data_IF_169359197122
#
_entry.id   IF_169359197122
#
_cell.length_a   1.000
_cell.length_b   1.000
_cell.length_c   1.000
_cell.angle_alpha   90.00
_cell.angle_beta   90.00
_cell.angle_gamma   90.00
#
_symmetry.space_group_name_H-M   'P 1'
#
loop_
_entity.id
_entity.type
_entity.pdbx_description
1 polymer ?
#
# COMPACT_ATOMS: atom_id res chain seq x y z
N UNK A 1 -25.72 -33.41 -59.06
CA UNK A 1 -25.04 -34.62 -58.32
C UNK A 1 -26.08 -33.41 -56.80
N UNK A 2 -26.98 -34.08 -56.25
CA UNK A 2 -27.33 -33.66 -54.61
C UNK A 2 -25.90 -34.05 -53.78
N UNK A 3 -25.55 -33.50 -52.62
CA UNK A 3 -25.06 -33.71 -51.93
C UNK A 3 -25.37 -33.01 -50.50
N UNK A 4 -26.11 -33.50 -49.57
CA UNK A 4 -26.93 -32.92 -48.41
C UNK A 4 -26.24 -32.30 -47.51
N UNK A 5 -26.54 -31.83 -46.43
CA UNK A 5 -25.73 -31.79 -45.15
C UNK A 5 -25.52 -32.99 -44.30
N UNK A 6 -24.80 -33.29 -43.31
CA UNK A 6 -24.77 -33.91 -42.08
C UNK A 6 -24.80 -33.32 -41.04
N UNK A 7 -25.93 -33.49 -40.21
CA UNK A 7 -26.60 -32.89 -38.63
C UNK A 7 -26.10 -34.15 -38.14
N UNK A 8 -25.37 -33.36 -36.70
CA UNK A 8 -25.66 -34.01 -35.41
C UNK A 8 -24.78 -35.23 -34.86
N UNK A 9 -24.39 -35.04 -33.22
CA UNK A 9 -24.19 -35.59 -32.69
C UNK A 9 -22.70 -36.31 -32.30
N UNK A 10 -21.77 -35.99 -31.28
CA UNK A 10 -22.01 -36.73 -30.00
C UNK A 10 -21.21 -36.19 -29.01
N UNK A 11 -21.74 -35.65 -28.01
CA UNK A 11 -21.14 -35.28 -26.47
C UNK A 11 -21.39 -36.66 -25.79
N UNK A 12 -19.69 -36.46 -25.92
CA UNK A 12 -19.14 -38.01 -25.00
C UNK A 12 -18.95 -37.03 -23.37
N UNK A 13 -19.65 -37.67 -22.27
CA UNK A 13 -19.42 -37.36 -21.01
C UNK A 13 -18.08 -38.61 -20.55
N UNK A 14 -16.77 -37.80 -20.05
CA UNK A 14 -16.12 -38.94 -19.68
C UNK A 14 -16.29 -39.09 -18.44
N UNK A 15 -16.11 -40.06 -17.89
CA UNK A 15 -16.48 -41.04 -16.67
C UNK A 15 -15.11 -40.60 -15.15
N UNK A 16 -15.73 -39.99 -14.00
CA UNK A 16 -14.72 -40.51 -13.46
C UNK A 16 -14.59 -41.59 -12.76
N UNK A 17 -13.38 -42.17 -13.03
CA UNK A 17 -13.41 -43.31 -12.05
C UNK A 17 -12.03 -42.81 -11.10
N UNK A 18 -11.99 -43.31 -9.79
CA UNK A 18 -11.05 -42.95 -8.89
C UNK A 18 -10.29 -44.19 -8.64
N UNK A 19 -8.86 -44.40 -8.64
CA UNK A 19 -8.27 -45.02 -7.57
C UNK A 19 -6.60 -44.50 -8.02
N UNK A 20 -6.38 -44.82 -6.62
CA UNK A 20 -4.51 -44.74 -6.51
C UNK A 20 -3.81 -44.28 -5.66
N UNK A 21 -4.23 -43.92 -4.48
CA UNK A 21 -3.24 -43.75 -3.15
C UNK A 21 -1.87 -44.60 -3.38
N UNK A 22 -0.99 -43.87 -3.96
CA UNK A 22 0.61 -44.18 -3.28
C UNK A 22 1.38 -43.57 -3.02
N UNK A 23 1.64 -43.35 -1.96
CA UNK A 23 2.72 -42.50 -1.30
C UNK A 23 4.31 -42.36 -1.83
N UNK A 24 4.89 -41.40 -2.02
CA UNK A 24 6.29 -41.25 -2.17
C UNK A 24 6.53 -39.90 -2.26
N UNK A 25 7.37 -39.42 -1.35
CA UNK A 25 7.59 -38.15 -1.22
C UNK A 25 8.20 -37.36 -2.19
N UNK A 26 8.60 -36.77 -2.88
CA UNK A 26 9.11 -35.97 -3.38
C UNK A 26 8.41 -34.14 -3.42
N UNK A 27 8.83 -33.33 -2.39
CA UNK A 27 8.47 -32.09 -1.86
C UNK A 27 8.85 -31.15 -3.32
N UNK A 28 8.66 -31.06 -4.45
CA UNK A 28 8.83 -30.59 -5.85
C UNK A 28 8.05 -28.95 -4.77
N UNK A 29 9.50 -28.55 -4.75
CA UNK A 29 9.83 -26.98 -4.24
C UNK A 29 8.81 -26.57 -5.96
N UNK A 30 7.92 -25.60 -6.41
CA UNK A 30 7.40 -24.59 -6.90
C UNK A 30 8.19 -23.86 -6.98
N UNK A 31 9.03 -23.75 -7.66
CA UNK A 31 9.98 -22.34 -7.90
C UNK A 31 9.34 -21.88 -9.36
N UNK A 32 8.28 -20.85 -8.63
CA UNK A 32 7.38 -20.20 -9.88
C UNK A 32 8.81 -19.33 -10.71
N UNK A 33 7.88 -19.81 -11.99
CA UNK A 33 8.95 -19.66 -13.71
C UNK A 33 9.41 -18.33 -13.30
N UNK A 34 11.07 -17.81 -12.74
CA UNK A 34 11.58 -17.01 -12.59
C UNK A 34 11.80 -16.16 -14.40
N UNK A 35 10.33 -16.38 -14.78
CA UNK A 35 10.56 -15.09 -16.22
C UNK A 35 12.23 -13.88 -16.08
N UNK A 36 12.50 -14.47 -17.19
CA UNK A 36 13.76 -13.25 -17.49
C UNK A 36 13.41 -11.75 -16.68
N UNK A 37 14.50 -11.82 -15.17
CA UNK A 37 14.95 -10.40 -14.65
C UNK A 37 14.73 -9.36 -15.59
N UNK A 38 13.49 -8.48 -15.70
CA UNK A 38 13.47 -7.27 -16.71
C UNK A 38 14.90 -6.78 -16.50
N UNK A 39 15.22 -6.73 -18.05
CA UNK A 39 16.67 -6.07 -18.12
C UNK A 39 16.11 -4.17 -17.70
N UNK A 40 16.60 -3.66 -16.70
CA UNK A 40 16.32 -2.36 -16.23
C UNK A 40 15.76 -2.37 -14.72
N UNK A 41 15.88 -3.42 -13.67
CA UNK A 41 16.03 -3.63 -12.35
C UNK A 41 16.98 -2.53 -11.68
N UNK A 42 16.52 -1.74 -11.31
CA UNK A 42 17.61 -0.99 -10.26
C UNK A 42 18.40 -1.12 -9.35
N UNK A 43 19.22 -1.13 -9.18
CA UNK A 43 20.59 -1.64 -8.47
C UNK A 43 19.86 -1.32 -7.18
N UNK A 44 20.34 -2.85 -5.87
CA UNK A 44 19.73 -2.55 -4.57
C UNK A 44 19.58 -0.92 -3.81
N UNK A 45 21.14 -0.46 -4.23
CA UNK A 45 21.79 0.37 -3.45
C UNK A 45 20.95 1.68 -3.66
N UNK A 46 20.92 1.29 -5.26
CA UNK A 46 19.87 2.87 -5.73
C UNK A 46 18.45 2.95 -4.97
N UNK A 47 17.62 1.25 -5.21
CA UNK A 47 16.64 1.32 -4.59
C UNK A 47 16.30 1.66 -2.89
N UNK A 48 17.45 1.68 -2.18
CA UNK A 48 17.46 2.18 -0.98
C UNK A 48 17.77 4.05 -0.58
N UNK A 49 18.81 4.03 -1.13
CA UNK A 49 18.62 5.81 -1.32
C UNK A 49 17.37 6.40 -1.98
N UNK A 50 16.68 6.06 -2.88
CA UNK A 50 15.64 6.45 -3.44
C UNK A 50 14.04 6.03 -2.09
N UNK A 51 14.07 5.29 -1.60
CA UNK A 51 13.11 4.70 -0.45
C UNK A 51 13.33 6.05 0.89
N UNK A 52 15.19 5.60 1.12
CA UNK A 52 14.95 6.62 2.28
C UNK A 52 14.96 7.76 1.45
N UNK A 53 15.15 8.62 0.57
CA UNK A 53 14.58 10.29 -0.06
C UNK A 53 13.37 10.47 0.63
N UNK A 54 11.78 9.37 -0.40
CA UNK A 54 11.09 9.47 -0.60
C UNK A 54 10.50 9.16 1.31
N UNK A 55 10.46 8.12 1.57
CA UNK A 55 9.91 7.99 2.79
C UNK A 55 10.52 8.93 3.96
N UNK A 56 12.18 9.60 4.02
CA UNK A 56 12.17 10.60 4.53
C UNK A 56 11.41 12.28 4.65
N UNK A 57 11.33 12.46 3.40
CA UNK A 57 10.60 13.54 2.59
C UNK A 57 9.27 13.21 3.43
N UNK A 58 8.31 12.09 3.79
CA UNK A 58 7.05 12.10 4.00
C UNK A 58 6.93 12.01 5.00
N UNK A 59 8.21 11.31 6.33
CA UNK A 59 8.13 11.07 7.23
C UNK A 59 8.11 12.70 8.12
N UNK A 60 9.18 13.26 7.46
CA UNK A 60 9.81 14.43 8.03
C UNK A 60 8.10 15.94 7.28
N UNK A 61 7.56 15.36 6.31
CA UNK A 61 6.03 16.02 6.35
C UNK A 61 5.27 15.71 7.40
N UNK A 62 5.25 15.05 7.79
CA UNK A 62 4.23 14.22 8.39
C UNK A 62 4.27 14.75 10.12
N UNK A 63 5.85 14.75 10.61
CA UNK A 63 6.00 14.73 11.69
C UNK A 63 6.23 16.58 12.11
N UNK A 64 6.49 17.65 10.83
CA UNK A 64 6.40 18.89 10.94
C UNK A 64 4.75 19.07 10.70
N UNK A 65 3.97 18.42 9.77
CA UNK A 65 2.53 18.41 10.31
C UNK A 65 2.07 18.03 11.76
N UNK A 66 2.62 17.44 12.42
CA UNK A 66 1.91 16.82 13.76
C UNK A 66 2.72 17.88 14.63
N UNK A 67 3.64 18.43 14.70
CA UNK A 67 4.22 19.11 15.87
C UNK A 67 3.71 20.44 15.84
N UNK A 68 3.72 21.03 14.27
CA UNK A 68 3.38 22.77 14.79
C UNK A 68 1.84 22.50 15.08
N UNK A 69 1.35 21.22 14.76
CA UNK A 69 -0.41 21.21 15.03
C UNK A 69 -0.42 20.94 16.82
N UNK A 70 0.54 20.31 17.23
CA UNK A 70 0.64 20.55 18.57
C UNK A 70 1.62 21.71 19.49
N UNK A 71 2.28 22.04 19.26
CA UNK A 71 2.94 23.61 19.27
C UNK A 71 2.15 24.84 18.96
N UNK A 72 0.81 24.42 18.67
CA UNK A 72 -0.84 25.06 17.88
C UNK A 72 -1.35 24.91 18.58
N UNK A 73 -1.54 23.87 19.96
CA UNK A 73 -2.59 23.19 20.53
C UNK A 73 -3.72 23.13 19.51
N UNK A 74 -3.21 22.63 18.23
CA UNK A 74 -4.97 22.24 17.46
C UNK A 74 -5.25 20.57 17.25
N UNK A 75 -3.83 20.18 17.79
CA UNK A 75 -4.14 18.96 17.72
C UNK A 75 -5.32 17.96 18.52
N UNK A 76 -6.22 17.60 18.35
CA UNK A 76 -6.96 16.57 18.78
C UNK A 76 -7.04 15.24 19.49
N UNK A 77 -7.22 14.99 20.39
CA UNK A 77 -7.36 13.00 20.72
C UNK A 77 -8.91 12.99 19.62
N UNK A 78 -9.88 13.51 19.36
CA UNK A 78 -11.02 12.96 18.50
C UNK A 78 -10.80 12.76 16.90
N UNK A 79 -9.99 13.71 16.22
CA UNK A 79 -9.96 13.70 15.08
C UNK A 79 -8.14 13.54 14.78
N UNK A 80 -7.54 14.24 15.48
CA UNK A 80 -6.05 13.98 14.99
C UNK A 80 -5.74 15.60 14.98
N UNK A 81 -5.48 15.79 13.39
CA UNK A 81 -5.01 16.55 12.71
C UNK A 81 -6.61 17.48 12.44
N UNK A 82 -6.45 19.15 12.43
CA UNK A 82 -7.49 19.93 11.34
C UNK A 82 -7.43 19.33 9.80
N UNK A 83 -8.72 19.30 9.27
CA UNK A 83 -8.62 18.92 8.12
C UNK A 83 -8.55 19.39 7.13
N UNK A 84 -7.64 20.96 7.47
CA UNK A 84 -6.87 21.55 6.83
C UNK A 84 -5.51 21.19 6.33
N UNK A 85 -5.01 20.37 7.16
CA UNK A 85 -4.01 19.77 7.22
C UNK A 85 -3.93 18.34 6.62
N UNK A 86 -4.99 17.74 7.03
CA UNK A 86 -5.61 16.56 5.86
C UNK A 86 -5.11 17.13 4.86
N UNK A 87 -6.62 17.84 4.51
CA UNK A 87 -6.54 18.43 2.99
C UNK A 87 -5.03 18.50 2.07
N UNK A 88 -4.01 19.72 3.11
CA UNK A 88 -2.88 19.91 2.55
C UNK A 88 -1.92 18.90 2.26
N UNK A 89 -1.51 17.38 3.14
CA UNK A 89 -1.17 16.28 3.23
C UNK A 89 -1.93 15.59 1.64
N UNK A 90 -2.67 15.67 1.69
CA UNK A 90 -4.16 14.97 0.76
C UNK A 90 -3.01 15.59 -0.96
N UNK A 91 -3.32 16.99 -1.14
CA UNK A 91 -2.70 17.50 -2.12
C UNK A 91 -1.55 17.28 -2.45
N UNK A 92 -0.64 17.37 -1.38
CA UNK A 92 0.81 17.45 -1.58
C UNK A 92 1.21 15.71 -2.04
N UNK A 93 0.70 15.08 -1.73
CA UNK A 93 0.39 13.72 -2.28
C UNK A 93 -0.06 13.32 -3.52
N UNK A 94 -1.22 13.84 -4.11
CA UNK A 94 -1.67 14.36 -5.44
C UNK A 94 -0.86 14.81 -6.33
N UNK A 95 0.02 15.77 -5.70
CA UNK A 95 0.78 16.33 -6.60
C UNK A 95 2.14 15.52 -6.60
N UNK A 96 2.64 14.83 -5.80
CA UNK A 96 3.75 14.10 -6.10
C UNK A 96 3.35 12.79 -6.88
N UNK A 97 2.47 12.43 -7.19
CA UNK A 97 1.68 11.28 -7.84
C UNK A 97 1.73 11.89 -9.33
N UNK A 98 1.51 13.27 -9.72
CA UNK A 98 1.69 13.50 -10.58
C UNK A 98 2.83 14.10 -11.19
N UNK A 99 3.72 14.56 -10.32
CA UNK A 99 5.10 14.24 -10.91
C UNK A 99 5.91 13.26 -10.92
N UNK A 100 5.58 12.09 -10.42
CA UNK A 100 5.59 11.09 -10.73
C UNK A 100 5.18 10.59 -12.61
N UNK A 101 4.19 11.04 -12.52
CA UNK A 101 3.54 10.56 -13.86
C UNK A 101 4.13 11.41 -15.23
N UNK A 102 4.62 12.66 -14.57
CA UNK A 102 5.34 13.38 -15.68
C UNK A 102 6.48 13.13 -15.57
N UNK A 103 7.01 12.46 -14.68
CA UNK A 103 8.76 12.02 -14.20
C UNK A 103 9.10 10.55 -15.50
N UNK A 104 8.16 9.89 -15.45
CA UNK A 104 7.30 8.58 -16.02
C UNK A 104 7.68 8.97 -17.72
N UNK A 105 6.28 9.63 -18.07
CA UNK A 105 6.45 10.01 -19.55
C UNK A 105 7.73 10.57 -19.67
N UNK A 106 8.54 11.59 -19.34
CA UNK A 106 10.01 12.07 -19.70
C UNK A 106 10.56 11.17 -19.99
N UNK A 107 10.99 10.46 -19.42
CA UNK A 107 11.78 9.26 -19.20
C UNK A 107 11.52 7.65 -20.11
N UNK A 108 9.80 8.22 -21.18
CA UNK A 108 9.65 6.96 -22.15
C UNK A 108 10.52 7.32 -23.07
N UNK A 109 11.79 6.35 -24.08
CA UNK A 109 12.30 6.43 -25.01
C UNK A 109 11.69 5.86 -25.62
N UNK A 110 11.51 6.37 -27.04
CA UNK A 110 10.62 5.23 -28.58
C UNK A 110 9.24 5.60 -28.47
N UNK A 111 8.57 4.65 -28.65
CA UNK A 111 7.08 4.71 -29.51
C UNK A 111 6.30 3.99 -28.18
N UNK A 112 6.65 3.94 -26.89
CA UNK A 112 6.18 3.37 -25.97
C UNK A 112 5.01 4.39 -25.21
N UNK A 113 4.37 3.45 -24.47
CA UNK A 113 3.00 4.47 -24.03
C UNK A 113 2.62 4.26 -22.64
N UNK A 114 2.37 5.07 -22.10
CA UNK A 114 2.15 5.05 -20.33
C UNK A 114 0.90 4.85 -20.30
N UNK A 115 0.47 3.56 -19.81
CA UNK A 115 -1.25 3.14 -19.36
C UNK A 115 -1.80 4.10 -18.71
N UNK A 116 -2.83 4.76 -19.25
CA UNK A 116 -3.81 5.57 -17.82
C UNK A 116 -4.35 4.38 -16.60
N UNK A 117 -4.64 3.07 -17.22
CA UNK A 117 -4.98 2.58 -16.24
C UNK A 117 -3.97 2.37 -15.26
N UNK A 118 -2.92 1.66 -15.48
CA UNK A 118 -1.61 1.85 -14.21
C UNK A 118 -1.07 2.93 -13.70
N UNK A 119 -1.74 4.05 -14.00
CA UNK A 119 -1.52 5.61 -13.41
C UNK A 119 -2.85 5.79 -12.33
N UNK A 120 -4.31 5.27 -13.16
CA UNK A 120 -5.02 5.05 -11.70
C UNK A 120 -4.94 4.38 -11.11
N UNK A 121 -4.23 3.19 -10.94
CA UNK A 121 -4.73 2.22 -9.74
C UNK A 121 -3.51 2.57 -9.04
N UNK A 122 -2.29 3.11 -9.17
CA UNK A 122 -1.47 3.83 -8.63
C UNK A 122 -1.83 4.79 -7.54
N UNK A 123 -2.47 5.79 -8.33
CA UNK A 123 -3.17 7.09 -7.27
C UNK A 123 -4.26 6.24 -6.58
N UNK A 124 -4.60 5.59 -6.74
CA UNK A 124 -5.71 4.72 -5.97
C UNK A 124 -5.10 3.89 -4.89
N UNK A 125 -4.33 3.70 -5.03
CA UNK A 125 -3.26 2.52 -3.98
C UNK A 125 -2.70 3.68 -2.99
N UNK A 126 -2.18 4.49 -3.69
CA UNK A 126 -1.12 5.99 -2.82
C UNK A 126 -2.06 6.74 -2.46
N UNK A 127 -3.55 7.25 -2.28
CA UNK A 127 -4.39 7.87 -1.92
C UNK A 127 -5.09 7.65 -0.82
N UNK A 128 -5.50 5.45 -1.33
CA UNK A 128 -6.37 5.06 -0.35
C UNK A 128 -5.65 5.05 1.39
N UNK A 129 -6.25 5.87 2.12
CA UNK A 129 -6.09 5.81 3.83
C UNK A 129 -5.59 4.93 4.10
N UNK A 130 -6.57 3.34 4.37
CA UNK A 130 -5.97 2.04 4.60
C UNK A 130 -5.25 1.46 3.96
N UNK A 131 -4.66 1.70 2.46
CA UNK A 131 -3.61 0.65 2.09
C UNK A 131 -2.20 2.20 1.84
N UNK A 132 -2.27 2.27 1.52
CA UNK A 132 -0.81 3.69 1.50
C UNK A 132 -0.14 3.74 2.69
N UNK A 133 1.00 3.47 2.58
CA UNK A 133 1.85 3.44 3.48
C UNK A 133 2.42 4.89 3.78
N UNK A 134 2.05 5.87 3.14
CA UNK A 134 2.16 7.31 3.23
C UNK A 134 1.22 7.75 4.33
N UNK A 135 -0.27 7.23 4.38
CA UNK A 135 -1.20 7.77 5.46
C UNK A 135 -1.03 6.38 6.88
N UNK A 136 -0.53 5.42 6.36
CA UNK A 136 0.05 4.70 7.81
C UNK A 136 1.27 5.26 8.88
N UNK A 137 2.34 5.88 7.87
CA UNK A 137 3.24 6.66 8.58
C UNK A 137 2.19 7.91 8.79
N UNK A 138 1.31 8.39 8.83
CA UNK A 138 0.58 9.53 9.09
C UNK A 138 0.32 9.61 10.25
N UNK A 139 -0.54 8.11 10.52
CA UNK A 139 -0.92 7.84 11.26
C UNK A 139 -0.10 7.19 12.55
N UNK A 140 0.88 6.55 12.28
CA UNK A 140 1.81 6.37 13.66
C UNK A 140 2.09 7.94 13.97
N UNK A 141 2.59 8.42 13.33
CA UNK A 141 2.86 9.96 13.78
C UNK A 141 2.08 11.12 14.40
N UNK A 142 0.89 10.76 14.42
CA UNK A 142 -0.05 11.44 15.04
C UNK A 142 -0.41 10.64 16.26
N UNK A 143 -0.46 9.04 16.33
CA UNK A 143 -0.59 8.36 17.45
C UNK A 143 0.64 8.86 18.51
N UNK A 144 2.14 9.19 18.06
CA UNK A 144 3.15 9.58 19.27
C UNK A 144 3.21 11.19 19.20
N UNK A 145 2.67 12.01 18.90
CA UNK A 145 2.05 13.15 18.73
C UNK A 145 0.86 13.62 19.70
N UNK A 146 0.20 12.55 19.78
CA UNK A 146 -1.38 12.61 20.72
C UNK A 146 -0.67 11.83 22.06
N UNK A 147 0.26 10.98 22.28
CA UNK A 147 0.57 10.46 23.26
C UNK A 147 1.55 11.71 24.23
N UNK A 148 2.41 12.26 23.11
CA UNK A 148 3.10 13.28 23.75
C UNK A 148 2.17 14.45 24.14
N UNK A 149 1.36 14.97 23.45
CA UNK A 149 0.55 15.66 24.39
C UNK A 149 0.27 15.73 25.66
N UNK A 150 0.01 14.65 25.81
CA UNK A 150 -0.73 13.62 27.08
C UNK A 150 0.12 14.43 28.45
N UNK A 151 -0.62 14.24 29.57
CA UNK A 151 0.23 14.75 31.19
C UNK A 151 1.08 13.76 31.50
N UNK A 152 0.58 12.64 31.04
CA UNK A 152 1.63 11.43 31.80
C UNK A 152 2.78 11.47 31.61
N UNK A 153 4.11 11.22 32.01
CA UNK A 153 5.22 10.87 31.24
C UNK A 153 5.57 9.81 30.89
N UNK A 154 4.80 8.48 31.74
CA UNK A 154 5.09 7.40 30.74
C UNK A 154 4.32 7.58 29.08
N UNK A 155 3.35 7.87 29.11
CA UNK A 155 2.42 8.30 27.56
C UNK A 155 3.80 9.31 26.86
N UNK A 156 4.56 10.04 27.09
CA UNK A 156 5.54 10.83 26.75
C UNK A 156 6.33 9.70 25.64
N UNK A 157 6.82 8.89 26.90
CA UNK A 157 8.02 8.27 26.50
C UNK A 157 7.39 7.20 25.91
N UNK A 158 6.43 6.82 25.71
CA UNK A 158 5.50 5.84 25.00
C UNK A 158 5.61 6.63 23.41
N UNK A 159 5.38 7.65 22.93
CA UNK A 159 4.98 8.57 22.06
C UNK A 159 6.28 8.78 21.31
N UNK A 160 7.53 9.25 22.28
CA UNK A 160 9.03 9.28 21.89
C UNK A 160 9.61 7.97 21.45
N UNK A 161 9.04 6.43 21.69
CA UNK A 161 9.83 5.27 21.65
C UNK A 161 8.84 4.63 20.32
N UNK A 162 7.86 4.72 20.26
CA UNK A 162 6.64 4.63 18.83
C UNK A 162 7.43 5.64 17.94
N UNK A 163 7.53 6.48 17.64
CA UNK A 163 8.39 7.59 16.36
C UNK A 163 10.09 6.93 16.22
N UNK A 164 10.80 6.68 17.30
CA UNK A 164 11.93 5.79 17.19
C UNK A 164 11.55 4.61 16.14
N UNK A 165 10.79 3.74 17.29
CA UNK A 165 10.55 2.54 16.24
C UNK A 165 10.08 2.57 14.71
N UNK A 166 9.13 3.19 14.59
CA UNK A 166 8.87 3.38 13.12
C UNK A 166 10.11 3.92 12.20
N UNK A 167 11.25 5.11 12.36
CA UNK A 167 12.28 5.02 11.72
C UNK A 167 13.23 3.66 11.91
N UNK A 168 13.28 2.84 13.06
CA UNK A 168 13.91 1.83 12.83
C UNK A 168 13.89 0.62 12.23
N UNK A 169 12.19 0.44 11.92
CA UNK A 169 11.24 -0.57 11.50
C UNK A 169 11.63 -0.66 10.15
N UNK A 170 11.56 0.30 9.74
CA UNK A 170 12.03 1.40 8.29
C UNK A 170 13.39 1.30 7.78
N UNK A 171 14.55 1.49 8.38
CA UNK A 171 15.65 1.20 8.36
C UNK A 171 16.25 -0.48 8.41
N UNK A 172 15.59 -1.11 9.22
CA UNK A 172 15.61 -2.73 9.41
C UNK A 172 15.08 -3.40 7.74
N UNK A 173 13.82 -2.58 7.41
CA UNK A 173 13.56 -3.14 6.24
C UNK A 173 13.97 -2.57 5.11
N UNK A 174 14.23 -1.64 4.80
CA UNK A 174 15.65 -0.71 3.39
C UNK A 174 16.66 -1.79 3.50
N UNK A 175 17.35 -2.34 4.85
CA UNK A 175 18.56 -3.51 4.54
C UNK A 175 18.02 -4.80 3.67
N UNK A 176 16.96 -5.24 3.60
CA UNK A 176 16.63 -6.44 2.64
C UNK A 176 16.19 -5.76 1.31
N UNK A 177 16.76 -6.74 0.80
CA UNK A 177 16.96 -6.37 -1.08
C UNK A 177 15.43 -6.48 -1.11
N UNK A 178 14.51 -7.67 -1.10
CA UNK A 178 13.38 -7.62 -1.21
C UNK A 178 12.27 -6.94 -0.90
N UNK A 179 12.22 -6.70 1.06
CA UNK A 179 11.43 -5.74 1.30
C UNK A 179 11.63 -4.25 0.67
N UNK A 180 13.20 -3.82 0.33
CA UNK A 180 12.92 -2.29 -0.37
C UNK A 180 12.41 -2.25 -1.36
N UNK A 181 12.02 -3.04 -2.39
CA UNK A 181 11.41 -3.34 -3.90
C UNK A 181 10.04 -3.45 -3.50
N UNK A 182 9.68 -3.30 -2.44
CA UNK A 182 7.86 -3.61 -2.32
C UNK A 182 7.55 -2.28 -1.45
N UNK A 183 8.64 -1.57 -0.35
CA UNK A 183 8.82 -0.85 -0.15
C UNK A 183 8.71 0.78 -0.91
N UNK A 184 9.48 0.66 -1.59
CA UNK A 184 9.79 1.37 -2.83
C UNK A 184 8.55 1.78 -4.02
N UNK A 185 8.02 0.82 -4.05
CA UNK A 185 7.09 0.34 -4.91
C UNK A 185 5.68 1.23 -4.25
N UNK A 186 5.69 1.12 -2.82
CA UNK A 186 4.44 1.93 -2.24
C UNK A 186 4.89 3.52 -2.16
N UNK A 187 5.98 3.91 -2.22
CA UNK A 187 5.83 5.31 -2.60
C UNK A 187 6.47 5.66 -3.90
N UNK A 188 6.78 5.40 -5.12
CA UNK A 188 7.12 5.27 -5.90
C UNK A 188 6.66 4.17 -7.14
N UNK A 189 4.88 4.28 -7.03
CA UNK A 189 4.14 3.07 -8.00
C UNK A 189 4.08 3.49 -9.25
N UNK A 190 3.96 4.96 -9.40
CA UNK A 190 3.64 5.32 -11.17
C UNK A 190 5.08 5.79 -11.43
N UNK A 191 6.38 5.84 -10.73
CA UNK A 191 7.36 5.90 -11.70
C UNK A 191 7.77 4.57 -12.07
N UNK A 192 8.06 3.48 -11.09
CA UNK A 192 8.23 1.99 -11.15
C UNK A 192 7.01 1.37 -11.97
N UNK A 193 5.97 1.34 -12.69
CA UNK A 193 5.14 0.95 -12.94
C UNK A 193 5.72 0.56 -14.55
N UNK A 194 5.07 -0.39 -15.24
CA UNK A 194 5.38 -0.93 -16.28
C UNK A 194 5.12 -0.22 -17.18
N UNK A 195 5.87 -0.16 -18.45
CA UNK A 195 5.17 0.76 -19.28
C UNK A 195 4.94 -0.33 -20.81
N UNK A 196 3.55 -0.07 -21.55
CA UNK A 196 3.36 -1.12 -22.53
C UNK A 196 4.09 -0.73 -23.71
N UNK A 197 4.59 -1.20 -24.73
CA UNK A 197 5.37 -1.30 -26.16
C UNK A 197 4.29 -1.50 -26.95
N UNK A 198 4.05 -0.23 -27.73
CA UNK A 198 3.50 -0.36 -29.05
C UNK A 198 3.23 -1.06 -29.53
N UNK A 199 2.30 -2.26 -29.41
CA UNK A 199 2.35 -3.11 -30.78
C UNK A 199 2.09 -2.47 -31.95
N UNK A 200 3.26 -2.88 -32.86
CA UNK A 200 3.36 -2.36 -34.52
C UNK A 200 1.76 -2.55 -35.79
N UNK A 201 1.39 -3.24 -35.00
CA UNK A 201 0.04 -3.61 -35.62
C UNK A 201 -0.92 -2.63 -35.32
N UNK A 202 -1.30 -2.08 -35.94
CA UNK A 202 -2.49 -1.06 -36.09
C UNK A 202 -4.06 -1.25 -35.23
N UNK A 203 -3.93 -2.45 -34.43
CA UNK A 203 -5.06 -2.95 -34.32
C UNK A 203 -5.13 -2.70 -32.74
N UNK A 204 -4.31 -2.26 -31.77
CA UNK A 204 -5.05 -1.69 -30.87
C UNK A 204 -6.54 -1.31 -30.45
N UNK A 205 -7.09 -1.51 -30.23
CA UNK A 205 -8.82 -0.84 -30.27
C UNK A 205 -8.41 0.01 -28.64
N UNK A 206 -8.42 1.30 -29.13
CA UNK A 206 -8.45 2.54 -28.37
C UNK A 206 -9.28 2.73 -27.48
N UNK A 207 -9.46 2.04 -26.50
CA UNK A 207 -10.47 2.18 -25.25
C UNK A 207 -10.11 3.87 -25.04
N UNK A 208 -10.76 4.68 -25.86
CA UNK A 208 -11.34 5.66 -25.56
C UNK A 208 -12.99 5.45 -25.01
N UNK A 209 -13.04 6.09 -24.29
CA UNK A 209 -14.43 6.14 -23.04
C UNK A 209 -13.65 7.48 -22.14
N UNK A 210 -13.68 8.66 -22.71
CA UNK A 210 -13.87 9.55 -21.74
C UNK A 210 -15.43 9.92 -21.04
N UNK A 211 -15.79 9.22 -20.36
CA UNK A 211 -17.18 9.55 -20.12
C UNK A 211 -17.37 9.32 -18.71
N UNK A 212 -18.58 9.66 -18.17
CA UNK A 212 -19.12 9.52 -16.37
C UNK A 212 -19.31 8.02 -16.46
N UNK A 213 -19.32 7.24 -17.28
CA UNK A 213 -19.61 5.54 -17.31
C UNK A 213 -18.43 4.90 -16.34
N UNK A 214 -17.26 5.55 -16.70
CA UNK A 214 -16.04 5.03 -15.79
C UNK A 214 -16.35 4.66 -14.54
N UNK A 215 -16.55 5.46 -13.78
CA UNK A 215 -16.48 5.26 -12.01
C UNK A 215 -17.42 4.16 -12.40
N UNK A 216 -18.76 3.98 -12.94
CA UNK A 216 -20.01 3.31 -12.87
C UNK A 216 -19.38 1.25 -13.18
N UNK A 217 -18.54 1.88 -14.35
CA UNK A 217 -18.24 0.74 -14.87
C UNK A 217 -16.59 -0.08 -13.92
N UNK A 218 -15.54 1.22 -13.17
CA UNK A 218 -15.10 0.47 -12.27
C UNK A 218 -15.61 0.35 -10.95
N UNK A 219 -16.74 1.01 -10.49
CA UNK A 219 -17.16 0.06 -9.53
C UNK A 219 -18.09 -1.54 -9.87
N UNK A 220 -18.44 -1.26 -11.12
CA UNK A 220 -18.69 -3.36 -11.52
C UNK A 220 -17.33 -3.58 -11.72
N UNK A 221 -16.09 -3.61 -11.52
CA UNK A 221 -14.81 -4.05 -11.76
C UNK A 221 -14.26 -4.13 -10.48
N UNK A 222 -14.54 -3.26 -9.77
CA UNK A 222 -13.96 -2.78 -8.08
C UNK A 222 -13.51 -4.61 -7.42
N UNK A 223 -14.21 -5.17 -7.28
CA UNK A 223 -14.35 -6.85 -7.12
C UNK A 223 -13.12 -6.73 -7.70
N UNK A 224 -12.77 -6.96 -9.45
CA UNK A 224 -12.00 -7.63 -9.96
C UNK A 224 -10.52 -6.49 -9.77
N UNK A 225 -10.30 -5.69 -9.20
CA UNK A 225 -9.41 -4.56 -9.37
C UNK A 225 -9.01 -4.53 -7.96
N UNK A 226 -9.98 -3.85 -6.58
CA UNK A 226 -9.09 -4.12 -5.27
C UNK A 226 -9.37 -5.20 -5.12
N UNK A 227 -10.09 -6.59 -5.07
CA UNK A 227 -9.95 -8.33 -4.59
C UNK A 227 -8.46 -8.44 -4.47
N UNK A 228 -7.76 -8.17 -5.82
CA UNK A 228 -6.41 -8.31 -6.22
C UNK A 228 -5.65 -7.60 -5.04
N UNK A 229 -5.66 -6.41 -4.95
CA UNK A 229 -5.12 -5.48 -4.40
C UNK A 229 -4.86 -5.74 -2.87
N UNK A 230 -6.02 -5.91 -2.43
CA UNK A 230 -6.01 -6.01 -0.75
C UNK A 230 -5.39 -7.91 -0.87
N UNK A 231 -5.78 -8.68 -1.41
CA UNK A 231 -4.79 -10.15 -1.73
C UNK A 231 -3.58 -9.80 -1.33
N UNK A 232 -3.11 -8.61 -2.23
CA UNK A 232 -1.57 -8.66 -2.41
C UNK A 232 -0.88 -7.86 -0.89
N UNK A 233 -2.13 -7.05 -0.36
CA UNK A 233 -1.97 -7.32 1.32
C UNK A 233 -1.40 -8.16 2.18
N UNK A 234 -1.93 -9.50 1.71
CA UNK A 234 -1.90 -11.04 2.38
C UNK A 234 -0.50 -11.87 2.05
N UNK A 235 -0.03 -10.69 0.79
CA UNK A 235 1.56 -11.99 0.56
C UNK A 235 2.47 -11.89 1.75
N UNK A 236 3.15 -13.24 1.78
CA UNK A 236 3.66 -13.21 2.98
C UNK A 236 4.80 -11.74 3.83
N UNK A 237 5.47 -11.56 2.74
CA UNK A 237 6.49 -10.86 2.57
C UNK A 237 5.36 -9.10 3.63
N UNK A 238 4.20 -8.73 2.62
CA UNK A 238 3.69 -7.92 3.26
C UNK A 238 2.89 -8.12 4.45
N UNK A 239 2.59 -9.18 4.67
CA UNK A 239 1.85 -9.79 6.06
C UNK A 239 2.91 -10.06 6.70
N UNK A 240 4.83 -9.62 6.84
CA UNK A 240 5.60 -9.93 7.57
C UNK A 240 5.88 -8.15 8.20
N UNK A 241 5.70 -7.66 6.84
CA UNK A 241 5.71 -5.82 7.02
C UNK A 241 4.78 -5.37 8.21
N UNK A 242 3.15 -5.72 7.53
CA UNK A 242 2.41 -5.60 8.37
C UNK A 242 2.04 -5.86 9.82
N UNK A 243 3.05 -7.18 10.09
CA UNK A 243 2.91 -7.96 11.71
C UNK A 243 3.71 -7.27 11.96
N UNK A 244 4.91 -6.92 11.77
CA UNK A 244 6.23 -6.07 12.60
C UNK A 244 5.78 -4.64 12.69
N UNK A 245 5.05 -3.91 11.80
CA UNK A 245 4.93 -2.53 12.10
C UNK A 245 3.38 -2.75 12.90
N UNK A 246 2.59 -2.85 12.85
CA UNK A 246 1.07 -2.81 13.07
C UNK A 246 1.25 -3.45 14.90
N UNK A 247 1.97 -4.73 14.93
CA UNK A 247 1.34 -4.99 16.31
C UNK A 247 2.50 -4.48 17.23
N UNK A 248 3.31 -3.48 17.06
CA UNK A 248 4.42 -2.92 18.32
C UNK A 248 2.73 -1.74 18.15
N UNK A 249 2.75 -1.30 17.77
CA UNK A 249 2.67 0.18 17.68
C UNK A 249 0.80 -0.34 18.06
N UNK A 250 -0.27 -0.99 17.80
CA UNK A 250 -0.96 -1.75 18.70
C UNK A 250 -0.89 -1.48 19.75
N UNK A 251 0.28 -2.30 20.16
CA UNK A 251 0.43 -2.77 21.59
C UNK A 251 0.97 -1.63 22.48
N UNK A 252 1.74 -0.76 21.75
CA UNK A 252 1.72 1.42 22.04
C UNK A 252 0.66 1.69 22.13
N UNK A 253 -0.48 1.83 21.61
CA UNK A 253 -1.32 2.37 21.73
C UNK A 253 -3.07 1.98 22.44
N UNK A 254 -2.76 0.07 22.78
CA UNK A 254 -3.66 0.22 23.71
C UNK A 254 -3.30 0.15 25.24
N UNK A 255 -1.78 0.15 25.87
CA UNK A 255 -1.32 0.51 27.04
C UNK A 255 -1.96 1.78 27.30
N UNK A 256 -1.29 2.69 26.67
CA UNK A 256 -2.33 3.93 26.91
C UNK A 256 -3.48 4.38 27.32
N UNK A 257 -4.26 3.73 26.69
CA UNK A 257 -5.70 3.22 26.47
C UNK A 257 -6.33 3.13 27.84
N UNK A 258 -5.66 1.16 28.05
CA UNK A 258 -5.65 0.97 29.17
C UNK A 258 -5.52 1.78 30.87
N UNK A 259 -4.18 2.57 30.46
CA UNK A 259 -3.61 3.27 31.69
C UNK A 259 -4.51 4.17 32.37
N UNK A 260 -5.14 4.84 31.07
CA UNK A 260 -6.12 6.13 30.76
C UNK A 260 -7.32 5.31 31.69
N UNK A 261 -8.29 4.42 31.15
CA UNK A 261 -9.26 3.94 31.47
C UNK A 261 -9.03 3.48 32.93
N UNK A 262 -7.88 2.90 33.26
CA UNK A 262 -8.07 2.49 34.85
C UNK A 262 -7.94 3.72 35.84
N UNK A 263 -7.15 4.92 35.55
CA UNK A 263 -7.06 6.09 36.47
C UNK A 263 -8.26 6.60 35.91
N UNK A 264 -9.19 6.76 35.26
CA UNK A 264 -10.66 7.62 35.49
C UNK A 264 -11.67 6.60 36.24
N UNK A 265 -11.11 5.20 36.49
CA UNK A 265 -12.04 4.79 36.92
C UNK A 265 -11.99 4.58 38.52
N UNK A 266 -10.30 4.86 38.93
CA UNK A 266 -10.06 5.36 40.45
C UNK A 266 -10.84 6.74 40.89
N UNK A 267 -10.84 7.31 39.82
CA UNK A 267 -10.67 8.91 40.09
C UNK A 267 -12.62 8.90 40.83
N UNK A 268 -13.53 8.07 39.91
CA UNK A 268 -14.73 8.39 39.86
C UNK A 268 -15.48 7.84 41.52
N UNK A 269 -14.59 7.09 41.87
CA UNK A 269 -14.60 6.31 43.36
C UNK A 269 -14.41 6.80 44.62
N UNK A 270 -13.76 8.21 44.44
CA UNK A 270 -13.59 8.82 45.88
C UNK A 270 -14.56 10.07 45.94
N UNK A 271 -15.50 10.40 44.71
CA UNK A 271 -16.48 11.73 44.69
C UNK A 271 -17.50 11.17 45.08
N UNK A 272 -17.40 9.75 45.74
CA UNK A 272 -18.86 8.96 45.80
C UNK A 272 -19.54 9.21 47.49
N UNK A 273 -17.97 9.59 48.72
CA UNK A 273 -17.88 9.52 49.99
C UNK A 273 -18.52 11.30 50.56
#
# INVERSE_FOLDING_TARGET
>A
MKVGPKLCGERRRDVYEPMGNTDSEEEESETLPTGPVPEGSLSATRQRILFGTVFGANLACCLTAAIASLATNRLSKDTGLDWEVYFLLFVLNCTWLVVQAAVAVFRLRGRRKFSLSVFAECTIVGTWPILSDAYDTLKDVLFGALCIQSEYVLLKIIGAASWMYLILIHVYFARDDNCVADLILCYLCVVMAPTTAADVDGNSSSISYFSFSFVAAWCASASDTVLPLLYKQVTPTKRHLLLYENVPQAVFAVVPLAAQAFSTSSTSQEDVV
#
